data_IF_936142779473
#
_entry.id   IF_936142779473
#
_cell.length_a   1.000
_cell.length_b   1.000
_cell.length_c   1.000
_cell.angle_alpha   90.00
_cell.angle_beta   90.00
_cell.angle_gamma   90.00
#
_symmetry.space_group_name_H-M   'P 1'
#
loop_
_entity.id
_entity.type
_entity.pdbx_description
1 polymer ?
#
# COMPACT_ATOMS: atom_id res chain seq x y z
N UNK A 1 14.47 -11.17 9.45
CA UNK A 1 14.14 -12.28 9.70
C UNK A 1 13.14 -12.49 10.48
N UNK A 2 12.01 -12.74 9.67
CA UNK A 2 10.32 -13.32 9.66
C UNK A 2 9.75 -13.12 8.69
N UNK A 3 8.95 -13.76 8.78
CA UNK A 3 7.61 -13.69 7.80
C UNK A 3 7.07 -12.50 7.36
N UNK A 4 6.70 -12.28 5.81
CA UNK A 4 6.26 -11.15 5.51
C UNK A 4 4.95 -11.44 4.58
N UNK A 5 3.55 -11.07 4.27
CA UNK A 5 2.82 -10.96 3.44
C UNK A 5 2.62 -9.66 2.85
N UNK A 6 2.33 -9.77 1.49
CA UNK A 6 2.07 -8.91 1.02
C UNK A 6 0.95 -8.49 0.13
N UNK A 7 0.29 -7.55 -0.20
CA UNK A 7 -0.99 -7.70 -0.93
C UNK A 7 -0.99 -6.29 -2.07
N UNK A 8 -1.09 -6.22 -3.12
CA UNK A 8 -0.62 -5.06 -3.84
C UNK A 8 -1.48 -4.76 -4.91
N UNK A 9 -2.73 -3.36 -4.87
CA UNK A 9 -2.70 -3.12 -6.08
C UNK A 9 -2.49 -2.12 -6.86
N UNK A 10 -1.99 -1.92 -8.42
CA UNK A 10 -1.22 -1.23 -8.97
C UNK A 10 -0.09 -2.10 -9.91
N UNK A 11 0.66 -1.19 -10.16
CA UNK A 11 1.69 -1.22 -11.17
C UNK A 11 2.75 -0.45 -11.17
N UNK A 12 3.92 -1.00 -11.00
CA UNK A 12 5.50 -0.45 -10.96
C UNK A 12 5.96 -0.08 -12.42
N UNK A 13 6.63 0.79 -12.95
CA UNK A 13 6.52 1.53 -13.91
C UNK A 13 7.98 1.15 -14.04
N UNK A 14 8.71 0.94 -13.07
CA UNK A 14 10.04 0.62 -12.96
C UNK A 14 10.70 -1.02 -12.30
N UNK A 15 9.82 -1.37 -12.70
CA UNK A 15 9.58 -2.77 -11.85
C UNK A 15 10.40 -3.93 -12.78
N UNK A 16 11.09 -3.44 -14.45
CA UNK A 16 12.34 -4.57 -15.04
C UNK A 16 13.24 -4.01 -14.63
N UNK A 17 13.99 -2.59 -14.46
CA UNK A 17 15.16 -2.17 -13.60
C UNK A 17 15.14 -2.25 -12.19
N UNK A 18 14.59 -2.46 -11.19
CA UNK A 18 14.36 -2.75 -9.90
C UNK A 18 14.42 -4.28 -10.22
N UNK A 19 13.94 -5.23 -10.70
CA UNK A 19 14.18 -6.50 -10.73
C UNK A 19 15.76 -7.20 -11.57
N UNK A 20 16.46 -6.32 -12.58
CA UNK A 20 17.37 -6.47 -13.31
C UNK A 20 18.69 -6.02 -11.59
N UNK A 21 18.61 -4.84 -10.85
CA UNK A 21 19.19 -4.42 -10.48
C UNK A 21 19.42 -5.60 -9.03
N UNK A 22 18.35 -6.00 -8.78
CA UNK A 22 18.03 -6.76 -7.35
C UNK A 22 18.57 -8.10 -7.62
N UNK A 23 18.68 -8.67 -9.21
CA UNK A 23 19.32 -10.27 -9.60
C UNK A 23 20.69 -10.11 -9.83
N UNK A 24 20.81 -9.40 -10.53
CA UNK A 24 23.14 -9.19 -10.19
C UNK A 24 22.87 -8.66 -8.41
N UNK A 25 22.32 -8.47 -7.38
CA UNK A 25 22.62 -8.63 -6.37
C UNK A 25 22.39 -10.02 -5.61
N UNK A 26 21.96 -11.33 -6.14
CA UNK A 26 22.14 -12.08 -5.83
C UNK A 26 20.16 -12.79 -5.50
N UNK A 27 19.14 -11.83 -5.97
CA UNK A 27 18.03 -12.47 -6.07
C UNK A 27 17.33 -13.19 -6.61
N UNK A 28 16.72 -14.67 -6.48
CA UNK A 28 16.34 -15.40 -7.50
C UNK A 28 14.70 -14.87 -7.17
N UNK A 29 13.73 -14.67 -8.23
CA UNK A 29 12.59 -14.45 -8.81
C UNK A 29 11.87 -15.74 -8.94
N UNK A 30 10.88 -15.49 -8.80
CA UNK A 30 10.23 -17.38 -9.42
C UNK A 30 8.67 -16.47 -9.86
N UNK A 31 8.22 -15.35 -10.25
CA UNK A 31 7.15 -14.92 -10.94
C UNK A 31 7.71 -13.62 -11.57
N UNK A 32 7.33 -13.42 -12.64
CA UNK A 32 7.05 -11.97 -13.69
C UNK A 32 6.43 -10.51 -12.79
N UNK A 33 5.86 -11.18 -11.52
CA UNK A 33 4.98 -9.88 -10.97
C UNK A 33 6.23 -8.84 -10.56
N UNK A 34 5.17 -7.61 -10.65
CA UNK A 34 6.34 -6.33 -9.42
C UNK A 34 5.67 -6.65 -8.59
N UNK A 35 4.97 -7.57 -7.99
CA UNK A 35 4.60 -7.60 -6.46
C UNK A 35 5.87 -8.19 -5.74
N UNK A 36 6.70 -9.27 -6.64
CA UNK A 36 7.54 -10.05 -5.80
C UNK A 36 8.87 -8.70 -6.15
N UNK A 37 9.36 -7.98 -7.16
CA UNK A 37 9.63 -6.89 -6.91
C UNK A 37 9.80 -6.18 -5.67
N UNK A 38 8.48 -5.22 -5.53
CA UNK A 38 8.28 -4.80 -4.13
C UNK A 38 8.81 -5.52 -2.73
N UNK A 39 8.54 -6.94 -2.34
CA UNK A 39 8.73 -7.95 -1.86
C UNK A 39 10.15 -7.32 -1.45
N UNK A 40 11.06 -8.00 -2.44
CA UNK A 40 12.74 -7.97 -2.24
C UNK A 40 13.26 -7.00 -2.16
N UNK A 41 12.71 -5.53 -2.31
CA UNK A 41 13.37 -4.56 -2.06
C UNK A 41 13.23 -3.93 -0.87
N UNK A 42 12.02 -4.40 0.03
CA UNK A 42 11.83 -3.91 0.85
C UNK A 42 12.16 -4.75 2.24
N UNK A 43 12.84 -5.81 0.97
CA UNK A 43 13.53 -6.94 1.86
C UNK A 43 15.05 -6.41 2.35
N UNK A 44 15.44 -6.44 1.39
CA UNK A 44 16.60 -5.39 0.83
C UNK A 44 17.28 -4.20 1.73
N UNK A 45 16.09 -3.54 1.52
CA UNK A 45 16.10 -2.42 2.29
C UNK A 45 16.09 -2.83 3.86
N UNK A 46 15.32 -3.51 4.67
CA UNK A 46 15.26 -4.07 6.07
C UNK A 46 16.82 -4.91 6.51
N UNK A 47 17.43 -5.24 5.64
CA UNK A 47 18.82 -4.99 6.03
C UNK A 47 19.78 -4.62 6.42
N UNK A 48 19.21 -3.01 6.05
CA UNK A 48 20.03 -1.78 6.57
C UNK A 48 19.31 -0.99 7.67
N UNK A 49 18.23 -1.30 7.86
CA UNK A 49 17.94 -0.49 8.82
C UNK A 49 16.71 -1.14 10.08
N UNK A 50 16.20 -0.66 10.65
CA UNK A 50 16.07 -1.51 12.43
C UNK A 50 14.51 -2.02 12.36
N UNK A 51 14.12 -1.04 11.76
CA UNK A 51 12.24 -1.34 11.71
C UNK A 51 11.61 -2.21 10.53
N UNK A 52 10.67 -2.95 10.18
CA UNK A 52 9.67 -2.83 8.85
C UNK A 52 9.14 -1.53 7.76
N UNK A 53 8.66 -0.67 8.71
CA UNK A 53 8.42 0.29 8.52
C UNK A 53 9.30 1.35 8.25
N UNK A 54 10.34 1.53 8.61
CA UNK A 54 11.77 2.22 7.89
C UNK A 54 11.99 1.58 6.99
N UNK A 55 12.16 0.28 6.55
CA UNK A 55 12.69 -0.46 5.44
C UNK A 55 10.89 -0.18 3.93
N UNK A 56 9.74 -0.29 4.62
CA UNK A 56 8.93 0.21 3.57
C UNK A 56 9.37 1.41 3.26
N UNK A 57 9.24 2.67 4.01
CA UNK A 57 9.87 4.35 4.18
C UNK A 57 10.66 4.57 2.83
N UNK A 58 12.30 3.36 3.54
CA UNK A 58 13.08 3.69 2.41
C UNK A 58 12.71 2.79 0.31
N UNK A 59 12.04 1.51 1.08
CA UNK A 59 11.44 1.51 -0.89
C UNK A 59 10.70 2.22 -1.47
N UNK A 60 10.01 3.12 -0.75
CA UNK A 60 9.09 4.14 -1.25
C UNK A 60 9.95 5.11 -2.42
N UNK A 61 10.98 5.28 -2.03
CA UNK A 61 12.18 6.18 -2.29
C UNK A 61 12.72 5.91 -4.11
N UNK A 62 12.85 4.09 -4.06
CA UNK A 62 12.81 3.29 -5.13
C UNK A 62 11.68 2.66 -6.27
N UNK A 63 10.91 2.23 -5.44
CA UNK A 63 9.51 2.06 -6.32
C UNK A 63 9.10 3.07 -7.23
N UNK A 64 8.64 3.10 -8.15
CA UNK A 64 7.92 4.15 -8.87
C UNK A 64 6.81 3.74 -9.94
N UNK A 65 5.46 4.37 -9.81
CA UNK A 65 4.65 3.72 -10.16
C UNK A 65 3.49 4.32 -9.61
N UNK A 66 2.35 3.10 -9.74
CA UNK A 66 1.30 3.34 -8.84
C UNK A 66 0.82 2.03 -7.93
N UNK A 67 0.89 2.20 -6.87
CA UNK A 67 0.61 1.05 -5.77
C UNK A 67 -0.51 1.46 -4.68
N UNK A 68 -0.73 0.59 -4.09
CA UNK A 68 -1.27 0.30 -2.70
C UNK A 68 -1.24 -0.80 -2.40
N UNK A 69 -0.59 -0.89 -1.18
CA UNK A 69 -0.10 -2.05 -0.46
C UNK A 69 -0.34 -2.48 0.52
N UNK A 70 -1.05 -3.59 1.20
CA UNK A 70 -1.04 -4.11 2.68
C UNK A 70 0.26 -5.23 3.03
N UNK A 71 0.98 -4.61 3.93
CA UNK A 71 1.69 -5.61 4.22
C UNK A 71 1.67 -6.08 5.79
N UNK A 72 1.60 -7.68 5.96
CA UNK A 72 1.50 -8.00 7.20
C UNK A 72 2.90 -8.76 7.69
N UNK A 73 3.00 -8.54 8.74
CA UNK A 73 3.94 -8.94 9.34
C UNK A 73 3.64 -10.31 10.85
N UNK A 74 4.50 -10.06 11.84
CA UNK A 74 4.09 -11.59 12.86
C UNK A 74 3.63 -10.43 13.75
N UNK A 75 3.89 -9.18 14.02
CA UNK A 75 3.12 -8.07 14.76
C UNK A 75 2.36 -6.68 14.42
N UNK A 76 2.55 -6.33 13.31
CA UNK A 76 2.22 -5.53 12.51
C UNK A 76 1.80 -5.39 11.43
N UNK A 77 0.47 -4.76 10.76
CA UNK A 77 0.11 -4.50 9.79
C UNK A 77 -0.23 -3.45 9.24
N UNK A 78 0.58 -3.33 8.15
CA UNK A 78 1.00 -1.88 7.50
C UNK A 78 0.32 -1.58 5.92
N UNK A 79 -0.70 -0.25 5.89
CA UNK A 79 -1.12 0.35 4.73
C UNK A 79 -0.45 1.27 4.02
N UNK A 80 0.32 1.01 2.99
CA UNK A 80 1.11 1.95 2.15
C UNK A 80 0.58 2.74 0.44
N UNK A 81 -0.02 4.18 0.47
CA UNK A 81 -0.42 4.43 -1.02
C UNK A 81 0.60 5.20 -1.49
N UNK A 82 0.83 4.73 -2.31
CA UNK A 82 2.03 5.67 -3.67
C UNK A 82 1.53 7.32 -3.53
N UNK A 83 2.68 8.25 -3.52
CA UNK A 83 2.92 9.83 -3.41
C UNK A 83 1.30 10.60 -4.52
N UNK A 84 1.27 9.74 -5.25
CA UNK A 84 0.51 10.09 -6.26
C UNK A 84 -1.03 10.03 -5.92
N UNK A 85 -1.30 8.69 -5.05
CA UNK A 85 -2.90 7.96 -4.40
C UNK A 85 -3.33 7.63 -6.08
N UNK A 86 -2.70 7.14 -6.70
CA UNK A 86 -3.09 6.33 -7.97
C UNK A 86 -4.16 5.41 -8.05
N UNK A 87 -4.11 4.67 -6.21
CA UNK A 87 -5.08 3.28 -6.58
C UNK A 87 -5.63 3.99 -5.38
N UNK A 88 -6.72 3.70 -4.74
CA UNK A 88 -7.59 3.59 -3.57
C UNK A 88 -6.77 2.91 -2.38
N UNK A 89 -6.85 2.97 -1.09
CA UNK A 89 -7.08 2.79 0.17
C UNK A 89 -7.39 3.19 1.09
N UNK A 90 -8.51 2.67 2.13
CA UNK A 90 -8.99 3.08 3.06
C UNK A 90 -8.77 2.07 4.58
N UNK A 91 -8.81 3.00 5.69
CA UNK A 91 -9.03 2.34 7.14
C UNK A 91 -10.33 2.31 7.78
N UNK A 92 -10.70 0.90 8.12
CA UNK A 92 -11.50 0.58 8.70
C UNK A 92 -11.61 -0.31 10.31
N UNK A 93 -12.84 0.32 11.32
CA UNK A 93 -12.21 -0.24 12.47
C UNK A 93 -13.29 -1.25 12.31
N UNK A 94 -13.45 -2.43 12.80
CA UNK A 94 -14.38 -3.82 13.24
C UNK A 94 -13.41 -4.41 14.72
N UNK A 95 -14.83 -3.93 15.71
CA UNK A 95 -14.41 -3.91 17.14
C UNK A 95 -13.08 -3.43 17.70
N UNK A 96 -12.39 -4.00 17.95
CA UNK A 96 -10.72 -3.59 18.53
C UNK A 96 -9.79 -3.40 17.20
N UNK A 97 -10.25 -4.48 16.42
CA UNK A 97 -9.00 -4.60 14.99
C UNK A 97 -9.15 -3.57 14.12
N UNK A 98 -8.07 -3.14 13.35
CA UNK A 98 -8.28 -2.60 12.22
C UNK A 98 -8.33 -3.10 10.98
N UNK A 99 -8.69 -2.84 10.04
CA UNK A 99 -8.90 -3.24 8.46
C UNK A 99 -8.42 -2.43 7.78
N UNK A 100 -7.75 -2.65 6.57
CA UNK A 100 -7.04 -1.89 5.55
C UNK A 100 -7.87 -2.75 3.98
N UNK A 101 -8.67 -1.79 3.01
CA UNK A 101 -9.14 -2.58 2.23
C UNK A 101 -8.96 -1.54 0.66
N UNK A 102 -9.20 -1.63 -0.57
CA UNK A 102 -9.55 -0.42 -1.64
C UNK A 102 -10.32 -0.09 -1.99
N UNK A 103 -11.48 -0.24 -1.08
CA UNK A 103 -12.99 0.48 -1.27
C UNK A 103 -13.56 0.28 -0.01
N UNK A 104 -14.26 1.01 0.34
CA UNK A 104 -15.18 1.31 1.50
C UNK A 104 -16.48 0.02 1.18
N UNK A 105 -16.78 -0.56 -0.07
CA UNK A 105 -17.91 -1.50 0.13
C UNK A 105 -17.21 -2.84 0.88
N UNK A 106 -15.97 -3.04 0.97
CA UNK A 106 -15.28 -4.66 1.48
C UNK A 106 -15.84 -4.20 2.76
N UNK A 107 -15.45 -3.14 3.64
CA UNK A 107 -15.86 -2.51 5.23
C UNK A 107 -17.26 -2.47 5.26
N UNK A 108 -18.13 -2.29 4.45
CA UNK A 108 -19.47 -3.12 4.43
C UNK A 108 -20.00 -3.73 4.59
N UNK A 109 -18.91 -4.95 3.32
CA UNK A 109 -19.31 -6.20 3.44
C UNK A 109 -18.97 -7.39 4.93
N UNK A 110 -18.20 -6.65 5.53
CA UNK A 110 -17.66 -7.58 6.68
C UNK A 110 -18.38 -7.01 7.84
N UNK A 111 -19.02 -5.45 8.17
CA UNK A 111 -19.55 -4.66 9.09
C UNK A 111 -18.73 -3.88 9.57
N UNK A 112 -17.71 -3.68 9.53
CA UNK A 112 -16.62 -2.81 9.51
C UNK A 112 -16.80 -1.31 9.89
N UNK A 113 -16.57 -0.25 10.74
CA UNK A 113 -16.82 1.15 10.74
C UNK A 113 -15.57 1.76 9.86
N UNK A 114 -16.23 2.26 8.49
CA UNK A 114 -15.20 3.29 8.05
C UNK A 114 -14.37 4.33 8.81
N UNK A 115 -13.23 4.63 8.68
CA UNK A 115 -12.77 5.59 9.54
C UNK A 115 -12.26 6.65 8.72
N UNK A 116 -11.45 6.85 7.52
CA UNK A 116 -10.68 7.78 6.47
C UNK A 116 -10.24 6.45 5.56
N UNK A 117 -9.59 7.66 4.71
CA UNK A 117 -8.52 7.28 3.51
C UNK A 117 -7.55 7.34 4.00
N UNK A 118 -6.42 6.18 3.17
CA UNK A 118 -5.22 6.55 3.48
C UNK A 118 -4.14 7.52 2.66
N UNK A 119 -4.04 8.68 3.06
CA UNK A 119 -3.38 9.64 2.11
C UNK A 119 -2.57 9.40 1.22
N UNK A 120 -2.17 9.44 -0.18
CA UNK A 120 -1.20 9.72 -0.79
C UNK A 120 0.30 9.98 -0.11
N UNK A 121 1.25 9.25 -0.04
CA UNK A 121 2.61 9.18 0.33
C UNK A 121 2.54 8.55 2.19
N UNK A 122 1.42 8.25 2.06
CA UNK A 122 1.39 7.79 3.92
C UNK A 122 1.52 6.17 3.91
N UNK A 123 2.66 6.05 5.01
CA UNK A 123 2.34 4.80 5.55
C UNK A 123 1.69 4.94 6.54
N UNK A 124 1.06 3.90 7.11
CA UNK A 124 0.09 3.58 8.13
C UNK A 124 0.32 2.12 8.72
N UNK A 125 0.56 1.91 10.22
CA UNK A 125 0.57 1.18 10.91
C UNK A 125 -0.12 0.61 11.71
N UNK A 126 -0.42 -0.48 11.98
CA UNK A 126 -1.10 -0.97 12.87
C UNK A 126 -0.72 -1.91 13.64
N UNK A 127 -0.25 -1.98 14.84
CA UNK A 127 0.02 -3.12 15.50
C UNK A 127 -0.50 -2.76 17.54
N UNK A 128 -0.02 -3.68 18.34
CA UNK A 128 -0.32 -3.78 19.58
C UNK A 128 -0.61 -2.11 20.28
N UNK A 129 0.46 -1.21 19.77
CA UNK A 129 0.36 -0.16 20.05
C UNK A 129 -1.08 0.76 19.92
N UNK A 130 -1.04 0.66 18.73
CA UNK A 130 -2.78 1.35 17.93
C UNK A 130 -2.21 1.15 16.69
N UNK A 131 -3.10 2.46 15.99
CA UNK A 131 -3.12 3.16 14.63
C UNK A 131 -1.68 4.25 15.07
N UNK A 132 -0.51 4.18 13.92
CA UNK A 132 0.05 4.99 13.61
C UNK A 132 0.46 5.64 12.52
N UNK A 133 1.09 6.86 12.05
CA UNK A 133 1.23 7.28 10.64
C UNK A 133 2.61 7.54 10.38
N UNK A 134 3.05 7.50 9.59
CA UNK A 134 4.35 8.39 8.87
C UNK A 134 3.92 9.02 7.41
N UNK A 135 4.19 10.38 7.38
CA UNK A 135 4.01 11.03 6.19
C UNK A 135 5.43 11.82 5.33
N UNK A 136 6.13 10.97 5.88
CA UNK A 136 7.75 11.87 5.01
C UNK A 136 7.34 12.14 3.48
N UNK A 137 6.26 10.96 2.96
CA UNK A 137 6.31 10.78 1.45
C UNK A 137 4.85 11.55 1.03
N UNK A 138 4.28 12.52 1.64
CA UNK A 138 3.23 12.80 1.71
C UNK A 138 3.26 14.28 1.28
N UNK A 139 2.54 14.59 0.73
CA UNK A 139 2.43 15.85 0.00
C UNK A 139 4.13 16.39 -1.50
N UNK A 140 4.71 15.01 -1.44
CA UNK A 140 5.30 15.18 -2.57
C UNK A 140 5.65 15.53 -3.82
N UNK A 141 4.08 14.84 -4.46
CA UNK A 141 3.67 14.62 -5.70
C UNK A 141 1.90 15.19 -5.65
N UNK A 142 1.70 15.93 -7.06
CA UNK A 142 0.40 16.41 -7.29
C UNK A 142 -0.72 14.95 -7.18
N UNK A 143 -1.89 15.01 -6.54
CA UNK A 143 -2.99 14.19 -6.37
C UNK A 143 -3.07 13.34 -7.75
N UNK A 144 -3.59 12.38 -7.95
CA UNK A 144 -3.79 11.83 -9.29
C UNK A 144 -4.45 10.66 -9.45
N UNK A 145 -5.77 10.69 -8.75
CA UNK A 145 -6.51 9.30 -8.68
C UNK A 145 -6.64 8.64 -9.80
N UNK A 146 -6.21 7.69 -9.91
CA UNK A 146 -7.08 7.00 -11.64
C UNK A 146 -8.49 6.73 -11.57
N UNK A 147 -8.66 7.72 -12.79
CA UNK A 147 -10.35 7.83 -13.41
C UNK A 147 -10.88 6.55 -13.27
N UNK A 148 -10.07 5.50 -13.83
CA UNK A 148 -10.57 4.15 -13.81
C UNK A 148 -11.72 3.96 -12.83
N UNK A 149 -10.71 4.26 -11.31
CA UNK A 149 -11.47 3.66 -10.36
C UNK A 149 -13.00 4.09 -10.15
N UNK A 150 -13.41 5.42 -10.81
CA UNK A 150 -15.13 5.71 -11.29
C UNK A 150 -15.37 5.25 -12.53
N UNK A 151 -14.68 4.39 -13.49
CA UNK A 151 -15.35 4.19 -14.83
C UNK A 151 -15.86 2.63 -14.38
N UNK A 152 -14.58 1.74 -14.00
CA UNK A 152 -14.44 0.24 -13.93
C UNK A 152 -14.16 -0.34 -12.94
N UNK A 153 -13.22 0.28 -12.62
CA UNK A 153 -12.49 -0.69 -11.08
C UNK A 153 -13.87 -0.75 -9.76
N UNK A 154 -13.70 0.27 -9.22
CA UNK A 154 -14.58 0.51 -8.43
C UNK A 154 -15.65 0.26 -8.13
N UNK A 155 -16.92 -0.12 -6.94
CA UNK A 155 -18.23 -1.00 -7.11
C UNK A 155 -18.76 0.63 -7.00
N UNK A 156 -20.05 0.94 -7.49
CA UNK A 156 -20.51 2.39 -7.40
C UNK A 156 -21.35 2.59 -6.04
N UNK A 157 -21.28 1.99 -5.42
CA UNK A 157 -21.43 2.01 -3.99
C UNK A 157 -20.24 2.61 -2.77
N UNK A 158 -19.21 2.34 -3.47
CA UNK A 158 -18.29 3.13 -2.61
C UNK A 158 -17.92 4.41 -3.10
N UNK A 159 -16.98 4.42 -1.47
CA UNK A 159 -16.51 5.69 -1.54
C UNK A 159 -15.43 6.43 -1.54
N UNK A 160 -14.30 6.76 -2.59
CA UNK A 160 -13.06 7.07 -2.57
C UNK A 160 -12.47 8.71 -2.51
N UNK A 161 -11.57 8.51 -1.87
CA UNK A 161 -11.46 10.20 -1.06
C UNK A 161 -12.25 11.29 -0.92
N UNK A 162 -13.31 10.65 -0.23
CA UNK A 162 -14.64 11.83 -0.10
C UNK A 162 -15.58 11.69 -1.12
N UNK A 163 -15.26 11.34 -2.38
CA UNK A 163 -16.75 10.72 -3.56
C UNK A 163 -16.70 9.59 -3.65
N UNK A 164 -18.14 9.88 -3.94
CA UNK A 164 -18.76 8.50 -4.24
C UNK A 164 -18.91 8.05 -5.88
N UNK A 165 -18.18 6.91 -5.78
CA UNK A 165 -18.31 6.53 -6.86
C UNK A 165 -19.65 5.93 -8.27
N UNK A 166 -20.57 6.49 -7.60
CA UNK A 166 -21.96 6.41 -8.54
C UNK A 166 -22.12 8.05 -8.98
N UNK A 167 -21.85 8.95 -8.35
CA UNK A 167 -22.09 10.32 -8.54
C UNK A 167 -20.64 11.35 -9.12
N UNK A 168 -19.45 10.72 -9.41
CA UNK A 168 -18.35 11.12 -9.54
C UNK A 168 -18.13 11.61 -10.94
#
# INVERSE_FOLDING_TARGET
KGSMALAHNGNLTNAAELREALELNGAIFHTTSDTEVIAYTITNERLRVSSIEEAVSAAMDRIKGAYSLVIMSPQKLIAVRDPHGFRPLCIGRLGDGWVFASESCALDGIGAQFVRDVRPGEIVIADKGGLRSITTHCGQCPRSLCVFEYIYFARPDSVIDGSCVHTA
#
